data_IF_912261154305
#
_entry.id   IF_912261154305
#
_cell.length_a   1.000
_cell.length_b   1.000
_cell.length_c   1.000
_cell.angle_alpha   90.00
_cell.angle_beta   90.00
_cell.angle_gamma   90.00
#
_symmetry.space_group_name_H-M   'P 1'
#
loop_
_entity.id
_entity.type
_entity.pdbx_description
1 polymer ?
#
# COMPACT_ATOMS: atom_id res chain seq x y z
N UNK A 1 -7.90 18.77 -11.72
CA UNK A 1 -7.50 18.07 -11.90
C UNK A 1 -8.07 17.36 -11.41
N UNK A 2 -7.79 15.85 -12.38
CA UNK A 2 -8.80 14.48 -11.83
C UNK A 2 -7.81 13.79 -11.16
N UNK A 3 -8.29 13.41 -9.98
CA UNK A 3 -7.63 12.58 -9.20
C UNK A 3 -7.67 11.12 -9.82
N UNK A 4 -7.09 10.15 -10.00
CA UNK A 4 -7.52 8.79 -10.13
C UNK A 4 -7.44 7.82 -8.87
N UNK A 5 -8.47 8.16 -8.31
CA UNK A 5 -8.66 6.63 -7.26
C UNK A 5 -9.68 5.37 -7.78
N UNK A 6 -9.17 4.77 -6.78
CA UNK A 6 -9.62 3.29 -7.23
C UNK A 6 -10.26 2.20 -5.51
N UNK A 7 -10.92 1.54 -5.89
CA UNK A 7 -11.64 0.55 -4.36
C UNK A 7 -11.38 -0.30 -5.09
N UNK A 8 -11.11 -1.11 -3.61
CA UNK A 8 -11.79 -3.12 -3.72
C UNK A 8 -10.61 -3.22 -3.20
N UNK A 9 -10.00 -4.61 -3.42
CA UNK A 9 -9.21 -5.19 -2.14
C UNK A 9 -7.91 -5.80 -2.94
N UNK A 10 -6.82 -6.22 -2.02
CA UNK A 10 -5.59 -6.85 -2.67
C UNK A 10 -5.21 -7.33 -1.25
N UNK A 11 -4.15 -8.20 -1.54
CA UNK A 11 -3.23 -9.07 -0.88
C UNK A 11 -2.09 -8.51 -0.39
N UNK A 12 -2.10 -8.34 1.22
CA UNK A 12 -0.94 -8.06 1.19
C UNK A 12 0.00 -9.43 1.17
N UNK A 13 1.35 -8.45 0.74
CA UNK A 13 2.34 -9.23 0.41
C UNK A 13 3.13 -9.62 1.78
N UNK A 14 2.95 -9.46 2.96
CA UNK A 14 3.65 -9.69 4.14
C UNK A 14 2.87 -11.36 5.14
N UNK A 15 2.03 -10.78 5.04
CA UNK A 15 0.65 -11.88 5.67
C UNK A 15 -0.32 -12.57 4.89
N UNK A 16 -0.15 -11.78 3.27
CA UNK A 16 -1.23 -12.50 2.87
C UNK A 16 -3.01 -12.25 3.40
N UNK A 17 -3.19 -11.48 3.78
CA UNK A 17 -4.58 -11.07 4.44
C UNK A 17 -5.18 -10.20 3.21
N UNK A 18 -6.48 -10.13 3.24
CA UNK A 18 -7.17 -9.12 2.28
C UNK A 18 -7.17 -8.07 2.97
N UNK A 19 -6.82 -6.95 2.13
CA UNK A 19 -6.69 -5.48 2.55
C UNK A 19 -8.10 -4.95 1.87
N UNK A 20 -9.13 -4.37 2.08
CA UNK A 20 -10.02 -3.59 1.82
C UNK A 20 -9.38 -2.04 1.69
N UNK A 21 -9.46 -1.64 0.26
CA UNK A 21 -8.85 -0.28 -0.51
C UNK A 21 -10.24 0.59 -0.65
N UNK A 22 -10.10 1.46 -0.12
CA UNK A 22 -11.15 3.09 -0.92
C UNK A 22 -10.26 3.79 -0.98
N UNK A 23 -11.07 4.13 -2.56
CA UNK A 23 -10.31 5.85 -2.57
C UNK A 23 -8.88 6.26 -2.61
N UNK A 24 -8.12 4.96 -3.02
CA UNK A 24 -7.07 5.19 -2.87
C UNK A 24 -6.25 5.70 -3.87
N UNK A 25 -5.08 6.22 -4.25
CA UNK A 25 -4.42 6.49 -5.52
C UNK A 25 -3.16 6.11 -5.41
N UNK A 26 -2.78 6.05 -6.80
CA UNK A 26 -1.31 5.31 -6.87
C UNK A 26 -0.50 6.22 -6.24
N UNK A 27 0.51 5.60 -5.82
CA UNK A 27 1.99 5.61 -4.40
C UNK A 27 1.43 6.17 -3.17
N UNK A 28 0.19 5.80 -2.88
CA UNK A 28 -0.05 5.91 -1.33
C UNK A 28 -0.15 4.63 -0.83
N UNK A 29 0.41 5.43 0.33
CA UNK A 29 0.92 4.43 1.43
C UNK A 29 -0.20 4.09 2.25
N UNK A 30 -0.63 2.15 2.78
CA UNK A 30 -1.86 2.03 3.63
C UNK A 30 -1.17 0.94 4.47
N UNK A 31 -1.93 0.78 5.53
CA UNK A 31 -1.47 0.25 6.23
C UNK A 31 -2.03 -1.16 6.69
N UNK A 32 -1.41 -2.36 6.71
CA UNK A 32 -2.34 -3.82 6.40
C UNK A 32 -3.11 -3.81 8.30
N UNK A 33 -4.32 -4.41 7.87
CA UNK A 33 -4.67 -4.74 9.56
C UNK A 33 -4.48 -5.28 9.59
N UNK A 34 -3.69 -6.49 9.75
CA UNK A 34 -3.06 -7.96 9.81
C UNK A 34 -2.18 -8.09 10.42
N UNK A 35 -0.85 -7.52 9.75
CA UNK A 35 0.17 -7.56 10.32
C UNK A 35 0.83 -6.61 10.37
N UNK A 36 -0.09 -4.70 10.24
CA UNK A 36 1.10 -3.90 10.32
C UNK A 36 1.58 -3.61 9.23
N UNK A 37 2.22 -4.16 8.70
CA UNK A 37 3.14 -3.83 7.54
C UNK A 37 2.28 -2.51 6.51
N UNK A 38 3.39 -1.64 6.35
CA UNK A 38 3.40 -0.46 5.57
C UNK A 38 3.25 -0.87 3.90
N UNK A 39 2.15 -0.88 3.79
CA UNK A 39 2.21 -0.65 1.59
C UNK A 39 2.02 0.17 1.54
N UNK A 40 2.80 0.11 0.24
CA UNK A 40 2.52 1.05 -0.92
C UNK A 40 1.65 0.44 -2.38
N UNK A 41 0.87 1.53 -2.72
CA UNK A 41 0.15 1.25 -4.17
C UNK A 41 0.37 1.39 -5.30
N UNK A 42 1.26 0.63 -5.34
CA UNK A 42 2.25 0.92 -7.35
C UNK A 42 0.99 0.30 -8.24
N UNK A 43 -0.08 0.12 -8.44
CA UNK A 43 -1.10 0.66 -9.11
C UNK A 43 -2.41 0.11 -8.61
N UNK A 44 -3.44 1.01 -9.80
CA UNK A 44 -4.39 1.08 -9.49
C UNK A 44 -5.49 -0.31 -10.22
N UNK A 45 -5.03 -0.72 -11.71
CA UNK A 45 -5.65 -1.56 -11.97
C UNK A 45 -5.12 -2.52 -12.21
N UNK A 46 -4.96 -3.63 -11.97
CA UNK A 46 -5.41 -3.81 -10.91
C UNK A 46 -4.56 -2.97 -9.79
N UNK A 47 -5.35 -3.29 -8.67
CA UNK A 47 -4.50 -2.48 -7.31
C UNK A 47 -3.62 -3.74 -6.83
N UNK A 48 -2.68 -2.95 -6.45
CA UNK A 48 -1.33 -4.22 -6.31
C UNK A 48 -0.34 -3.10 -5.15
N UNK A 49 -0.32 -4.09 -3.98
CA UNK A 49 0.25 -3.84 -3.11
C UNK A 49 1.63 -4.28 -2.79
N UNK A 50 2.21 -3.53 -2.62
CA UNK A 50 3.59 -3.80 -2.05
C UNK A 50 4.43 -2.84 -1.02
N UNK A 51 5.15 -3.81 -0.41
CA UNK A 51 6.31 -3.14 0.72
C UNK A 51 6.56 -1.63 0.40
N UNK A 52 5.81 -0.86 1.39
CA UNK A 52 6.37 0.45 1.85
C UNK A 52 7.94 0.90 1.82
N UNK A 53 8.81 1.32 1.03
CA UNK A 53 10.17 1.61 1.40
C UNK A 53 10.23 2.61 2.69
N UNK A 54 10.95 1.20 3.59
CA UNK A 54 11.07 1.76 5.21
C UNK A 54 12.30 2.79 5.05
N UNK A 55 11.92 4.12 5.26
CA UNK A 55 13.04 5.06 5.97
C UNK A 55 13.98 4.65 6.60
N UNK A 56 14.78 4.05 6.93
CA UNK A 56 15.76 4.05 7.63
C UNK A 56 16.02 4.94 8.06
N UNK A 57 16.34 5.66 8.89
CA UNK A 57 16.78 6.44 9.19
C UNK A 57 18.06 6.41 9.57
N UNK A 58 18.84 5.94 8.94
CA UNK A 58 20.39 5.27 9.25
C UNK A 58 21.09 6.62 9.35
N UNK A 59 21.22 7.03 10.63
CA UNK A 59 22.24 7.93 10.65
C UNK A 59 23.33 7.72 10.53
N UNK A 60 23.70 7.20 10.24
CA UNK A 60 25.32 6.88 10.60
C UNK A 60 25.80 7.05 10.01
N UNK A 61 25.95 7.36 9.73
CA UNK A 61 26.53 7.26 9.62
C UNK A 61 27.07 7.21 9.69
#
# INVERSE_FOLDING_TARGET
MAFQTASGQAQCPECFADVTLEKVMQNEITQCPGCGAELEITSLEPITLALAPQEEEDWGE
#
